data_IF_217866932702
#
_entry.id   IF_217866932702
#
_cell.length_a   1.000
_cell.length_b   1.000
_cell.length_c   1.000
_cell.angle_alpha   90.00
_cell.angle_beta   90.00
_cell.angle_gamma   90.00
#
_symmetry.space_group_name_H-M   'P 1'
#
loop_
_entity.id
_entity.type
_entity.pdbx_description
1 polymer ?
#
# COMPACT_ATOMS: atom_id res chain seq x y z
N UNK A 1 -40.83 -25.81 13.06
CA UNK A 1 -39.52 -26.03 12.52
C UNK A 1 -38.71 -25.07 11.11
N UNK A 2 -38.61 -24.11 11.24
CA UNK A 2 -38.39 -23.17 9.73
C UNK A 2 -36.42 -23.44 10.00
N UNK A 3 -36.31 -23.88 8.60
CA UNK A 3 -35.07 -24.38 8.06
C UNK A 3 -33.88 -23.01 7.50
N UNK A 4 -32.80 -22.88 8.64
CA UNK A 4 -32.56 -21.73 7.78
C UNK A 4 -32.01 -22.47 6.79
N UNK A 5 -31.92 -21.54 5.88
CA UNK A 5 -31.25 -21.62 4.23
C UNK A 5 -30.12 -21.06 4.69
N UNK A 6 -28.71 -21.87 4.87
CA UNK A 6 -27.17 -21.11 5.18
C UNK A 6 -26.92 -20.75 3.35
N UNK A 7 -27.01 -19.66 3.20
CA UNK A 7 -26.74 -18.92 1.57
C UNK A 7 -25.18 -18.93 1.81
N UNK A 8 -24.85 -19.77 1.08
CA UNK A 8 -23.54 -20.24 0.68
C UNK A 8 -23.18 -19.07 -0.08
N UNK A 9 -22.38 -18.12 0.46
CA UNK A 9 -21.51 -17.11 -0.03
C UNK A 9 -20.82 -17.83 -1.58
N UNK A 10 -21.49 -17.58 -2.49
CA UNK A 10 -20.24 -17.78 -3.49
C UNK A 10 -19.11 -17.16 -3.64
N UNK A 11 -17.88 -17.50 -3.45
CA UNK A 11 -16.76 -16.87 -3.26
C UNK A 11 -16.25 -17.14 -4.56
N UNK A 12 -15.89 -16.05 -5.25
CA UNK A 12 -15.01 -15.57 -6.22
C UNK A 12 -14.10 -16.82 -6.72
N UNK A 13 -14.23 -17.32 -7.78
CA UNK A 13 -12.55 -17.92 -7.98
C UNK A 13 -11.95 -17.49 -9.29
N UNK A 14 -10.43 -17.69 -9.37
CA UNK A 14 -10.33 -17.70 -10.53
C UNK A 14 -10.11 -18.65 -11.30
N UNK A 15 -9.59 -18.78 -12.71
CA UNK A 15 -9.69 -20.15 -13.89
C UNK A 15 -8.76 -21.07 -13.50
N UNK A 16 -8.40 -21.07 -12.02
CA UNK A 16 -7.27 -22.36 -11.48
C UNK A 16 -8.39 -22.82 -10.27
N UNK A 17 -9.35 -22.15 -9.43
CA UNK A 17 -10.10 -22.72 -8.37
C UNK A 17 -9.37 -21.82 -7.58
N UNK A 18 -8.96 -21.22 -7.48
CA UNK A 18 -8.27 -20.57 -5.86
C UNK A 18 -9.22 -19.62 -5.86
N UNK A 19 -9.55 -18.85 -4.60
CA UNK A 19 -9.92 -17.46 -4.28
C UNK A 19 -9.83 -16.56 -4.61
N UNK A 20 -10.37 -15.42 -5.46
CA UNK A 20 -10.31 -14.40 -5.44
C UNK A 20 -9.69 -12.99 -4.11
N UNK A 21 -8.85 -12.65 -3.94
CA UNK A 21 -8.71 -11.79 -3.51
C UNK A 21 -10.07 -10.68 -3.42
N UNK A 22 -11.09 -10.40 -2.93
CA UNK A 22 -11.84 -10.00 -2.78
C UNK A 22 -11.77 -7.95 -2.54
N UNK A 23 -12.98 -7.03 -2.66
CA UNK A 23 -12.69 -5.87 -2.13
C UNK A 23 -12.55 -5.68 -0.93
N UNK A 24 -13.02 -6.44 0.07
CA UNK A 24 -12.68 -6.26 1.78
C UNK A 24 -11.62 -6.48 2.22
N UNK A 25 -11.11 -7.69 1.92
CA UNK A 25 -9.86 -8.08 1.67
C UNK A 25 -8.57 -7.26 1.72
N UNK A 26 -8.85 -6.64 0.86
CA UNK A 26 -7.88 -5.36 -0.10
C UNK A 26 -7.98 -4.27 0.78
N UNK A 27 -9.03 -3.35 0.88
CA UNK A 27 -9.38 -2.36 2.07
C UNK A 27 -8.76 -2.54 3.55
N UNK A 28 -9.15 -3.54 4.06
CA UNK A 28 -8.65 -3.81 4.93
C UNK A 28 -6.60 -3.56 5.39
N UNK A 29 -6.09 -4.11 4.58
CA UNK A 29 -4.56 -3.97 4.00
C UNK A 29 -4.33 -2.72 3.91
N UNK A 30 -5.12 -1.91 3.07
CA UNK A 30 -4.82 -0.42 3.01
C UNK A 30 -5.18 0.39 4.27
N UNK A 31 -5.67 0.11 4.78
CA UNK A 31 -6.08 1.05 6.20
C UNK A 31 -5.03 1.00 7.17
N UNK A 32 -4.10 -0.08 6.91
CA UNK A 32 -2.96 -0.61 7.39
C UNK A 32 -2.14 0.31 6.93
N UNK A 33 -1.84 0.69 5.61
CA UNK A 33 -0.89 1.43 4.96
C UNK A 33 -0.58 2.62 5.36
N UNK A 34 -2.34 2.82 5.45
CA UNK A 34 -2.74 4.60 6.09
C UNK A 34 -1.92 5.16 7.49
N UNK A 35 -2.17 4.19 8.37
CA UNK A 35 -1.77 4.30 9.84
C UNK A 35 0.07 4.40 9.69
N UNK A 36 0.33 3.17 8.96
CA UNK A 36 1.94 3.39 8.71
C UNK A 36 2.30 5.12 8.15
N UNK A 37 1.75 5.38 7.16
CA UNK A 37 2.26 6.72 6.12
C UNK A 37 2.12 7.76 7.29
N UNK A 38 1.12 8.04 8.05
CA UNK A 38 0.51 8.82 8.66
C UNK A 38 1.87 9.14 10.07
N UNK A 39 1.82 7.50 10.17
CA UNK A 39 3.39 7.64 11.45
C UNK A 39 4.93 8.47 10.70
N UNK A 40 4.83 7.42 8.90
CA UNK A 40 6.24 8.32 8.56
C UNK A 40 5.96 9.73 8.18
N UNK A 41 4.84 10.38 7.64
CA UNK A 41 4.89 11.54 7.72
C UNK A 41 5.23 12.90 8.87
N UNK A 42 5.06 12.16 10.04
CA UNK A 42 5.80 12.81 11.46
C UNK A 42 7.67 12.70 10.99
N UNK A 43 8.07 12.47 10.04
CA UNK A 43 9.41 12.81 9.82
C UNK A 43 9.90 14.35 10.09
N UNK A 44 8.87 15.00 9.79
CA UNK A 44 9.18 16.63 9.58
C UNK A 44 9.04 17.29 11.49
N UNK A 45 8.50 16.46 12.23
CA UNK A 45 8.16 17.10 13.25
C UNK A 45 8.91 16.41 14.48
N UNK A 46 9.32 17.31 15.56
CA UNK A 46 9.76 17.39 17.05
C UNK A 46 9.68 16.07 17.76
N UNK A 47 8.56 15.43 17.25
CA UNK A 47 7.96 14.46 18.00
C UNK A 47 8.84 13.21 17.73
N UNK A 48 8.81 12.59 19.25
CA UNK A 48 9.79 11.53 19.74
C UNK A 48 9.06 9.99 18.67
N UNK A 49 9.49 9.83 17.54
CA UNK A 49 8.60 9.20 16.49
C UNK A 49 9.65 7.66 16.29
N UNK A 50 9.28 6.28 16.69
CA UNK A 50 10.26 5.83 16.27
C UNK A 50 10.44 5.32 14.36
N UNK A 51 10.18 6.03 13.13
CA UNK A 51 10.38 6.48 12.27
C UNK A 51 11.46 5.24 11.66
N UNK A 52 12.13 4.82 11.93
CA UNK A 52 13.28 3.45 11.38
C UNK A 52 12.52 2.32 11.42
N UNK A 53 11.03 1.95 12.57
CA UNK A 53 9.89 0.86 12.89
C UNK A 53 9.10 1.31 11.80
N UNK A 54 8.68 2.68 11.68
CA UNK A 54 7.56 2.73 10.97
C UNK A 54 7.85 2.82 9.20
N UNK A 55 9.28 3.18 8.67
CA UNK A 55 9.89 2.84 7.55
C UNK A 55 10.25 1.40 6.92
N UNK A 56 10.38 0.68 8.15
CA UNK A 56 10.47 -0.76 7.96
C UNK A 56 8.90 -1.40 7.63
N UNK A 57 8.05 -0.98 8.52
CA UNK A 57 6.85 -1.53 7.83
C UNK A 57 6.36 -1.02 6.97
N UNK A 58 6.65 0.06 6.51
CA UNK A 58 6.40 0.90 5.31
C UNK A 58 6.70 -0.24 3.80
N UNK A 59 8.42 -0.64 4.04
CA UNK A 59 9.18 -1.58 3.01
C UNK A 59 8.02 -2.75 3.15
N UNK A 60 7.49 -3.59 4.35
CA UNK A 60 7.08 -4.76 4.43
C UNK A 60 6.24 -4.95 3.53
N UNK A 61 5.02 -4.02 4.08
CA UNK A 61 3.67 -3.75 3.32
C UNK A 61 3.80 -3.48 1.95
N UNK A 62 4.44 -3.08 1.30
CA UNK A 62 5.10 -3.05 0.05
C UNK A 62 5.54 -4.10 -0.83
N UNK A 63 6.45 -4.73 0.28
CA UNK A 63 6.78 -6.40 -0.26
C UNK A 63 5.77 -7.29 -0.47
N UNK A 64 4.90 -7.10 0.18
CA UNK A 64 3.66 -8.30 0.75
C UNK A 64 2.63 -7.85 -0.39
N UNK A 65 2.41 -6.38 -0.55
CA UNK A 65 1.63 -6.51 -1.43
C UNK A 65 2.02 -6.73 -2.97
N UNK A 66 3.24 -6.54 -3.45
CA UNK A 66 3.66 -6.46 -4.94
C UNK A 66 4.02 -8.10 -4.96
N UNK A 67 3.56 -8.52 -4.16
CA UNK A 67 3.38 -10.13 -4.43
C UNK A 67 2.05 -10.63 -4.59
N UNK A 68 0.96 -10.04 -4.33
CA UNK A 68 -0.33 -9.85 -4.48
C UNK A 68 -0.32 -10.55 -5.98
N UNK A 69 -1.16 -11.32 -7.00
CA UNK A 69 -0.83 -11.48 -8.09
C UNK A 69 -2.69 -10.92 -8.73
N UNK A 70 -2.68 -9.73 -9.40
CA UNK A 70 -3.99 -9.05 -9.88
C UNK A 70 -4.78 -9.52 -10.39
N UNK A 71 -4.43 -10.74 -11.19
CA UNK A 71 -5.16 -11.32 -12.01
C UNK A 71 -6.10 -12.53 -11.16
N UNK A 72 -5.41 -12.48 -9.56
CA UNK A 72 -6.56 -13.31 -8.75
C UNK A 72 -7.22 -12.24 -7.85
N UNK A 73 -7.49 -10.92 -7.99
CA UNK A 73 -8.41 -9.66 -7.98
C UNK A 73 -9.67 -9.95 -8.59
N UNK A 74 -10.69 -9.69 -8.23
CA UNK A 74 -11.86 -8.62 -8.72
C UNK A 74 -12.12 -7.84 -9.75
N UNK A 75 -12.50 -7.47 -10.63
CA UNK A 75 -12.15 -6.42 -11.34
C UNK A 75 -12.04 -4.82 -10.22
N UNK A 76 -13.29 -5.19 -9.39
CA UNK A 76 -13.05 -4.05 -8.69
C UNK A 76 -11.96 -3.62 -7.57
N UNK A 77 -11.95 -4.77 -6.72
CA UNK A 77 -10.46 -5.31 -6.12
C UNK A 77 -9.26 -4.56 -7.25
N UNK A 78 -9.10 -5.05 -8.08
CA UNK A 78 -7.98 -4.42 -9.00
C UNK A 78 -7.95 -3.05 -9.34
N UNK A 79 -9.19 -2.06 -9.56
CA UNK A 79 -9.27 -0.87 -9.73
C UNK A 79 -8.72 0.08 -8.48
N UNK A 80 -9.21 -0.72 -7.15
CA UNK A 80 -9.41 -0.11 -5.64
C UNK A 80 -7.61 -0.17 -5.45
N UNK A 81 -6.71 -1.45 -5.98
CA UNK A 81 -5.87 -1.78 -5.35
C UNK A 81 -4.97 -0.54 -6.12
N UNK A 82 -5.14 -0.78 -7.83
CA UNK A 82 -4.19 0.50 -8.69
C UNK A 82 -4.28 1.56 -8.15
N UNK A 83 -5.81 2.08 -7.99
CA UNK A 83 -5.82 3.68 -7.23
C UNK A 83 -5.57 4.14 -5.61
N UNK A 84 -5.15 3.04 -5.05
CA UNK A 84 -4.40 3.57 -3.94
C UNK A 84 -2.99 3.21 -3.79
N UNK A 85 -2.15 2.40 -4.83
CA UNK A 85 -0.94 2.76 -5.08
C UNK A 85 -0.66 3.51 -5.46
N UNK A 86 -1.19 4.11 -6.75
CA UNK A 86 -1.26 5.82 -7.23
C UNK A 86 -0.80 6.84 -6.21
N UNK A 87 -1.87 7.00 -5.37
CA UNK A 87 -1.93 7.41 -4.26
C UNK A 87 -1.28 7.42 -3.05
N UNK A 88 -0.91 6.65 -3.12
CA UNK A 88 0.37 6.25 -1.82
C UNK A 88 1.81 6.69 -2.17
N UNK A 89 1.66 6.74 -3.53
CA UNK A 89 3.00 7.28 -4.18
C UNK A 89 3.10 8.60 -4.02
N UNK A 90 2.14 9.34 -4.62
CA UNK A 90 1.72 11.02 -4.15
C UNK A 90 2.58 11.70 -2.89
N UNK A 91 1.46 10.49 -1.92
CA UNK A 91 1.57 11.03 -0.19
C UNK A 91 3.39 10.97 -0.17
N UNK A 92 4.10 9.86 -0.71
CA UNK A 92 5.19 9.41 -0.27
C UNK A 92 6.22 10.75 -0.81
N UNK A 93 5.86 11.07 -1.90
CA UNK A 93 6.60 12.48 -2.45
C UNK A 93 6.57 13.38 -1.93
N UNK A 94 5.12 14.15 -1.63
CA UNK A 94 4.77 14.58 -0.39
C UNK A 94 5.76 15.00 0.46
N UNK A 95 5.33 14.16 1.42
CA UNK A 95 6.32 13.81 2.76
C UNK A 95 7.52 14.02 2.43
N UNK A 96 8.41 13.55 1.46
CA UNK A 96 9.92 13.87 0.87
C UNK A 96 9.99 14.91 0.66
N UNK A 97 8.84 16.13 -0.28
CA UNK A 97 9.49 17.67 -0.27
C UNK A 97 9.06 17.82 1.10
N UNK A 98 8.54 17.75 1.71
CA UNK A 98 8.39 18.69 2.64
C UNK A 98 9.54 18.30 3.44
N UNK A 99 9.92 17.04 3.99
CA UNK A 99 11.15 16.84 4.65
C UNK A 99 12.55 17.18 4.22
N UNK A 100 12.30 17.60 3.01
CA UNK A 100 13.53 18.48 2.64
C UNK A 100 13.67 19.63 2.33
N UNK A 101 12.43 20.17 3.03
CA UNK A 101 12.30 21.57 3.26
C UNK A 101 12.56 21.91 4.71
N UNK A 102 12.21 21.64 5.79
CA UNK A 102 12.78 21.66 7.24
C UNK A 102 14.05 21.11 7.02
N UNK A 103 14.10 19.86 6.52
CA UNK A 103 15.55 19.15 6.67
C UNK A 103 16.27 18.96 8.17
N UNK A 104 15.64 18.37 9.03
CA UNK A 104 16.41 17.96 10.27
C UNK A 104 17.57 17.47 10.66
N UNK A 105 18.37 17.37 10.63
CA UNK A 105 19.88 16.70 10.60
C UNK A 105 20.13 15.00 10.84
N UNK A 106 18.81 15.03 12.16
CA UNK A 106 18.86 13.81 13.04
C UNK A 106 17.86 12.69 12.17
N UNK A 107 17.25 13.65 11.27
CA UNK A 107 16.52 12.76 10.47
C UNK A 107 16.93 12.53 9.10
N UNK A 108 18.34 12.96 8.80
CA UNK A 108 18.69 12.68 7.23
C UNK A 108 18.53 11.64 6.66
N UNK A 109 19.17 10.48 7.46
CA UNK A 109 18.90 9.27 7.10
C UNK A 109 17.69 8.48 6.91
N UNK A 110 17.06 8.88 7.96
CA UNK A 110 15.80 8.38 7.55
C UNK A 110 14.97 8.77 6.07
N UNK A 111 15.22 9.89 5.74
CA UNK A 111 14.76 10.64 4.49
C UNK A 111 15.27 10.25 3.34
N UNK A 112 16.48 9.65 3.40
CA UNK A 112 17.35 9.05 2.30
C UNK A 112 16.54 7.97 2.30
N UNK A 113 16.32 7.15 3.32
CA UNK A 113 15.82 5.73 2.90
C UNK A 113 14.51 5.89 2.00
N UNK A 114 13.69 6.82 2.65
CA UNK A 114 11.90 7.46 2.27
C UNK A 114 12.46 7.88 0.58
N UNK A 115 13.62 7.88 0.52
CA UNK A 115 13.59 8.58 -1.38
C UNK A 115 13.91 7.01 -2.04
N UNK A 116 14.75 6.20 -0.83
CA UNK A 116 15.27 5.06 -1.94
C UNK A 116 13.69 4.27 -2.02
N UNK A 117 13.10 3.89 -1.38
CA UNK A 117 11.95 3.70 -1.02
C UNK A 117 11.07 4.07 -2.09
N UNK A 118 10.92 5.43 -2.68
CA UNK A 118 10.33 5.69 -3.18
C UNK A 118 10.40 5.79 -4.47
N UNK A 119 11.42 5.75 -4.97
CA UNK A 119 12.20 5.67 -6.33
C UNK A 119 11.78 4.08 -6.72
N UNK A 120 11.94 3.27 -6.08
CA UNK A 120 12.03 1.72 -5.96
C UNK A 120 10.56 1.35 -6.31
N UNK A 121 9.83 1.64 -5.52
CA UNK A 121 7.87 1.56 -5.75
C UNK A 121 7.79 2.33 -6.98
N UNK A 122 7.96 3.42 -7.22
CA UNK A 122 8.02 4.49 -8.47
C UNK A 122 7.77 3.67 -9.97
N UNK A 123 9.20 3.13 -9.51
CA UNK A 123 9.38 2.38 -10.85
C UNK A 123 8.58 1.42 -11.18
N UNK A 124 8.41 0.11 -10.35
CA UNK A 124 7.72 -0.93 -9.91
C UNK A 124 6.07 -0.68 -10.10
N UNK A 125 5.38 0.50 -9.89
CA UNK A 125 4.34 0.70 -10.29
C UNK A 125 3.86 1.23 -11.36
N UNK A 126 4.48 2.07 -12.74
CA UNK A 126 4.89 2.49 -13.38
C UNK A 126 4.77 1.09 -14.37
N UNK A 127 5.60 0.12 -14.40
CA UNK A 127 5.43 -1.22 -14.80
C UNK A 127 4.12 -1.70 -14.51
N UNK A 128 3.95 -1.67 -13.46
CA UNK A 128 2.20 -2.63 -13.24
C UNK A 128 1.27 -1.40 -13.94
N UNK A 129 0.71 -0.33 -13.79
CA UNK A 129 0.02 0.51 -14.58
C UNK A 129 0.06 0.65 -16.07
N UNK A 130 1.38 0.33 -16.76
CA UNK A 130 1.35 0.20 -17.98
C UNK A 130 0.43 -0.95 -18.40
N UNK A 131 0.80 -2.10 -17.58
CA UNK A 131 0.24 -3.92 -18.14
C UNK A 131 -1.11 -3.83 -17.62
N UNK A 132 -2.01 -2.92 -17.23
CA UNK A 132 -3.40 -2.73 -16.83
C UNK A 132 -3.98 -1.19 -17.31
N UNK A 133 -3.53 -0.77 -18.00
CA UNK A 133 -3.83 0.57 -18.54
C UNK A 133 -4.58 0.20 -19.77
N UNK A 134 -5.10 -0.87 -20.17
CA UNK A 134 -5.87 -1.69 -21.46
C UNK A 134 -7.14 -1.34 -21.60
#
# INVERSE_FOLDING_TARGET
>A
MTVKQTRVENQAVNAEGSPLMDLQAIEARFDGLADITDRVAMVNTPYDVDLDAAIDEMHAFIDEATGWNPNHMTEDALKFYLSHMSFHREIVAEIIAEARRVLLDERRDQVKRLVQYHKQFTRWLAALEKRYAA
#
